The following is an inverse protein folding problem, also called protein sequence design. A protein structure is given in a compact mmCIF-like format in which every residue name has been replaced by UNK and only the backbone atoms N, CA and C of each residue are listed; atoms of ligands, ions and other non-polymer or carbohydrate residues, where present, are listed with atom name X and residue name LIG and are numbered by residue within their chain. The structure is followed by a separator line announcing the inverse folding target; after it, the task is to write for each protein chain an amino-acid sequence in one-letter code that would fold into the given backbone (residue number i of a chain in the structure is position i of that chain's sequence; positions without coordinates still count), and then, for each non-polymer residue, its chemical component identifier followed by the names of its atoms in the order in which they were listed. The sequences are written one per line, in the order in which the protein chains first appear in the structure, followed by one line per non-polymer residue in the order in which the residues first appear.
data_IF_571138370577
#
_entry.id   IF_571138370577
#
_cell.length_a   1.000
_cell.length_b   1.000
_cell.length_c   1.000
_cell.angle_alpha   90.00
_cell.angle_beta   90.00
_cell.angle_gamma   90.00
#
_symmetry.space_group_name_H-M   'P 1'
#
loop_
_entity.id
_entity.type
_entity.pdbx_description
1 polymer ?
#
# COMPACT_ATOMS: atom_id res chain seq x y z
N UNK A 1 -7.27 10.76 -10.86
CA UNK A 1 -6.67 9.85 -9.48
C UNK A 1 -7.51 8.15 -9.96
N UNK A 2 -8.94 8.35 -10.76
CA UNK A 2 -9.85 6.80 -10.68
C UNK A 2 -9.21 5.47 -12.07
N UNK A 3 -8.19 6.53 -12.68
CA UNK A 3 -7.61 5.25 -13.61
C UNK A 3 -6.99 4.43 -13.12
N UNK A 4 -5.78 4.85 -12.13
CA UNK A 4 -4.93 3.52 -11.29
C UNK A 4 -5.96 2.66 -10.65
N UNK A 5 -7.04 2.92 -10.39
CA UNK A 5 -7.99 1.51 -9.87
C UNK A 5 -8.61 1.09 -10.45
N UNK A 6 -9.18 1.35 -11.47
CA UNK A 6 -9.33 0.49 -12.38
C UNK A 6 -8.92 -0.85 -12.67
N UNK A 7 -8.00 -0.95 -13.38
CA UNK A 7 -6.72 -1.62 -13.66
C UNK A 7 -6.05 -2.81 -12.71
N UNK A 8 -6.64 -2.59 -11.61
CA UNK A 8 -5.98 -3.81 -10.80
C UNK A 8 -6.84 -5.49 -10.53
N UNK A 9 -6.27 -6.08 -10.92
CA UNK A 9 -6.88 -7.63 -10.59
C UNK A 9 -6.76 -8.06 -9.36
N UNK A 10 -5.92 -7.92 -8.81
CA UNK A 10 -6.07 -8.09 -7.00
C UNK A 10 -5.30 -7.31 -6.30
N UNK A 11 -5.49 -7.17 -5.35
CA UNK A 11 -4.75 -6.15 -3.81
C UNK A 11 -4.97 -6.42 -2.43
N UNK A 12 -3.50 -6.48 -2.23
CA UNK A 12 -3.23 -7.12 -1.08
C UNK A 12 -2.78 -5.32 -0.07
N UNK A 13 -3.72 -5.21 1.20
CA UNK A 13 -3.15 -4.18 1.75
C UNK A 13 -2.78 -4.71 3.37
N UNK A 14 -1.40 -3.97 3.51
CA UNK A 14 -0.97 -4.17 5.10
C UNK A 14 -0.75 -2.86 6.15
N UNK A 15 -1.45 -3.18 6.95
CA UNK A 15 -1.48 -2.08 7.94
C UNK A 15 -0.29 -1.90 8.22
N UNK A 16 0.94 -0.84 8.85
CA UNK A 16 2.57 -1.21 9.79
C UNK A 16 2.21 0.41 10.09
N UNK A 17 1.30 0.70 11.27
CA UNK A 17 1.33 1.67 11.77
C UNK A 17 1.26 2.83 11.32
N UNK A 18 2.48 3.98 11.28
CA UNK A 18 2.31 4.83 10.40
C UNK A 18 2.69 4.68 8.89
N UNK A 19 3.15 3.50 8.73
CA UNK A 19 2.93 2.88 6.97
C UNK A 19 1.87 1.92 6.96
N UNK A 20 1.80 2.06 5.33
CA UNK A 20 0.65 0.61 4.95
C UNK A 20 1.65 0.77 3.03
N UNK A 21 1.61 -0.35 3.17
CA UNK A 21 1.87 -1.63 2.25
C UNK A 21 0.77 -1.52 1.32
N UNK A 22 0.76 -1.62 -0.49
CA UNK A 22 0.08 -1.84 -1.09
C UNK A 22 0.77 -3.11 -2.20
N UNK A 23 0.06 -4.29 -2.22
CA UNK A 23 0.46 -5.58 -3.11
C UNK A 23 -1.00 -5.79 -4.02
N UNK A 24 -0.46 -4.50 -5.43
CA UNK A 24 -1.65 -4.93 -6.00
C UNK A 24 -0.67 -5.33 -7.52
N UNK A 25 -1.51 -6.04 -8.12
CA UNK A 25 -1.69 -7.23 -9.28
C UNK A 25 -2.37 -6.59 -10.46
N UNK A 26 -1.35 -5.91 -11.54
CA UNK A 26 -2.55 -5.29 -12.67
C UNK A 26 -2.03 -5.77 -14.25
N UNK A 27 -2.46 -5.65 -15.22
CA UNK A 27 -2.31 -6.11 -16.49
C UNK A 27 -1.64 -5.52 -16.94
N UNK A 28 -0.48 -5.58 -18.52
CA UNK A 28 -0.11 -4.97 -19.31
C UNK A 28 -0.91 -4.72 -20.37
N UNK A 29 -0.96 -3.85 -21.52
CA UNK A 29 -1.60 -4.57 -22.72
C UNK A 29 -1.14 -5.46 -23.70
N UNK A 30 -0.61 -6.40 -23.12
CA UNK A 30 -0.36 -7.73 -23.70
C UNK A 30 -0.66 -8.87 -23.15
N UNK A 31 -1.69 -8.62 -22.14
CA UNK A 31 -2.12 -10.11 -21.33
C UNK A 31 -1.22 -10.35 -20.21
N UNK A 32 -0.27 -9.84 -19.98
CA UNK A 32 0.51 -10.09 -18.68
C UNK A 32 0.09 -9.33 -17.45
N UNK A 33 0.87 -9.82 -16.88
CA UNK A 33 0.61 -9.97 -15.44
C UNK A 33 1.80 -8.96 -14.65
N UNK A 34 2.08 -7.72 -13.85
CA UNK A 34 3.03 -6.91 -12.85
C UNK A 34 2.52 -6.89 -11.76
N UNK A 35 3.28 -7.03 -10.46
CA UNK A 35 3.10 -6.71 -9.56
C UNK A 35 3.49 -5.14 -9.20
N UNK A 36 2.83 -4.45 -8.82
CA UNK A 36 2.96 -2.90 -7.91
C UNK A 36 3.08 -3.10 -6.04
N UNK A 37 4.20 -2.89 -5.89
CA UNK A 37 4.34 -2.66 -4.34
C UNK A 37 4.34 -0.91 -3.99
N UNK A 38 3.46 -0.77 -2.85
CA UNK A 38 3.72 0.73 -2.76
C UNK A 38 3.80 0.81 -1.40
N UNK A 39 4.99 1.47 -0.88
CA UNK A 39 4.86 2.45 0.50
C UNK A 39 4.19 3.52 0.94
N UNK A 40 3.04 3.63 1.80
CA UNK A 40 2.77 5.10 1.82
C UNK A 40 2.76 5.38 3.29
N UNK A 41 3.93 5.84 3.40
CA UNK A 41 4.01 6.70 4.77
C UNK A 41 3.37 8.03 5.23
N UNK A 42 2.73 8.19 6.11
CA UNK A 42 2.09 9.34 6.84
C UNK A 42 3.28 10.30 7.83
N UNK A 43 2.84 11.27 7.66
CA UNK A 43 3.93 11.95 8.05
C UNK A 43 2.93 13.35 8.72
N UNK A 44 3.05 14.23 9.60
CA UNK A 44 2.18 15.71 10.21
C UNK A 44 3.61 16.34 9.73
N UNK A 45 2.75 17.20 9.09
CA UNK A 45 3.63 18.75 8.61
C UNK A 45 2.81 19.72 9.10
N UNK A 46 3.51 21.11 9.26
CA UNK A 46 2.40 22.44 9.23
C UNK A 46 0.61 22.35 10.14
N UNK A 47 0.56 21.60 10.98
CA UNK A 47 -0.47 21.43 11.03
C UNK A 47 -1.38 20.15 10.45
N UNK A 48 -1.33 19.33 9.54
CA UNK A 48 -1.97 18.48 8.55
C UNK A 48 -1.16 17.24 8.47
N UNK A 49 -1.56 16.27 7.55
CA UNK A 49 -1.11 15.24 7.45
C UNK A 49 -0.69 14.96 5.68
N UNK A 50 0.81 14.82 5.93
CA UNK A 50 0.83 14.78 4.41
C UNK A 50 1.67 12.69 3.97
N UNK A 51 1.23 12.67 2.83
CA UNK A 51 1.76 11.12 3.01
C UNK A 51 2.76 11.22 1.73
N UNK A 52 4.14 10.44 2.05
CA UNK A 52 4.95 9.85 0.72
C UNK A 52 4.56 8.37 0.62
N UNK A 53 4.68 8.49 -0.98
CA UNK A 53 4.81 7.50 -1.62
C UNK A 53 5.80 6.77 -2.59
N UNK A 54 6.16 5.73 -1.70
CA UNK A 54 7.36 5.08 -2.54
C UNK A 54 6.48 3.66 -3.41
N UNK A 55 7.12 3.88 -4.73
CA UNK A 55 6.09 2.78 -5.58
C UNK A 55 7.42 1.86 -6.57
N UNK A 56 7.19 0.92 -6.19
CA UNK A 56 7.63 -0.23 -7.40
C UNK A 56 7.03 -0.83 -7.86
N UNK A 57 8.03 -1.61 -9.11
CA UNK A 57 7.36 -2.50 -10.37
C UNK A 57 8.34 -3.80 -10.13
N UNK A 58 7.26 -4.85 -10.03
CA UNK A 58 8.36 -6.01 -10.50
C UNK A 58 7.38 -7.04 -11.80
N UNK A 59 7.99 -7.31 -12.64
CA UNK A 59 7.63 -7.45 -13.78
C UNK A 59 7.79 -9.84 -13.50
N UNK A 60 6.57 -10.12 -14.44
CA UNK A 60 6.89 -11.11 -14.17
C UNK A 60 8.24 -12.58 -14.50
N UNK A 61 9.16 -11.49 -15.28
CA UNK A 61 10.50 -12.58 -16.08
C UNK A 61 11.82 -12.55 -14.27
N UNK A 62 10.84 -11.06 -13.65
CA UNK A 62 12.03 -11.14 -12.16
C UNK A 62 11.28 -11.62 -11.15
N UNK A 63 10.14 -12.16 -10.96
CA UNK A 63 9.45 -12.59 -9.95
C UNK A 63 10.16 -13.75 -9.00
N UNK A 64 10.73 -14.71 -9.93
CA UNK A 64 11.35 -15.76 -8.71
C UNK A 64 12.56 -15.44 -8.04
N UNK A 65 13.46 -14.33 -8.83
CA UNK A 65 14.85 -13.92 -8.39
C UNK A 65 14.38 -12.70 -7.55
N UNK A 66 13.53 -12.10 -7.50
CA UNK A 66 13.24 -11.00 -6.62
C UNK A 66 12.14 -11.97 -4.92
N UNK A 67 11.79 -12.89 -5.01
CA UNK A 67 11.47 -13.86 -4.45
C UNK A 67 12.30 -14.53 -3.39
N UNK A 68 12.91 -14.94 -4.10
CA UNK A 68 13.95 -15.56 -3.67
C UNK A 68 15.37 -14.76 -2.65
N UNK A 69 15.86 -13.41 -3.20
CA UNK A 69 16.31 -12.13 -2.65
C UNK A 69 15.96 -11.75 -1.53
N UNK A 70 14.64 -11.51 -1.77
CA UNK A 70 13.57 -11.13 -0.43
C UNK A 70 13.62 -12.14 0.87
N UNK A 71 13.32 -13.19 0.10
CA UNK A 71 13.82 -14.26 1.58
C UNK A 71 15.03 -14.74 1.81
N UNK A 72 15.95 -14.80 1.35
CA UNK A 72 17.30 -14.87 1.87
C UNK A 72 17.63 -13.80 2.48
N UNK A 73 17.30 -12.55 1.95
CA UNK A 73 17.59 -11.46 2.93
C UNK A 73 16.97 -11.48 4.58
N UNK A 74 15.41 -11.43 4.28
CA UNK A 74 14.54 -11.69 5.50
C UNK A 74 15.16 -12.57 6.33
N UNK A 75 14.95 -14.07 5.92
CA UNK A 75 15.39 -14.82 6.67
C UNK A 75 17.09 -14.74 7.22
N UNK A 76 18.26 -14.57 6.69
CA UNK A 76 19.26 -13.75 7.43
C UNK A 76 18.90 -12.32 8.55
N UNK A 77 18.70 -11.76 8.02
CA UNK A 77 18.13 -10.68 9.06
C UNK A 77 17.53 -11.55 10.52
N UNK A 78 16.93 -12.59 10.25
CA UNK A 78 15.55 -12.95 11.28
C UNK A 78 16.90 -14.41 12.07
N UNK A 79 17.40 -14.81 11.52
CA UNK A 79 18.75 -15.94 11.88
C UNK A 79 20.12 -15.22 12.43
N UNK A 80 20.34 -14.36 11.87
CA UNK A 80 21.83 -14.08 11.95
C UNK A 80 22.08 -13.08 12.57
N UNK A 81 21.55 -12.06 12.40
CA UNK A 81 21.12 -10.54 13.01
C UNK A 81 20.12 -10.34 14.05
N UNK A 82 19.04 -10.46 14.40
CA UNK A 82 18.07 -10.73 15.32
C UNK A 82 17.78 -12.06 15.43
N UNK A 83 18.67 -13.01 15.91
CA UNK A 83 17.89 -14.12 16.27
C UNK A 83 17.17 -14.43 17.67
N UNK A 84 17.58 -13.68 18.63
CA UNK A 84 16.45 -13.43 19.65
C UNK A 84 15.22 -12.70 20.09
N UNK A 85 15.01 -11.89 18.55
CA UNK A 85 13.89 -10.87 18.52
C UNK A 85 12.89 -11.43 18.38
N UNK A 86 11.82 -11.21 19.00
CA UNK A 86 10.47 -12.28 18.41
C UNK A 86 10.11 -10.82 17.72
N UNK A 87 9.69 -11.35 16.20
CA UNK A 87 8.98 -10.75 15.09
C UNK A 87 7.83 -10.83 15.27
N UNK A 88 7.25 -12.04 15.66
CA UNK A 88 5.97 -12.59 15.82
C UNK A 88 4.83 -11.61 16.59
N UNK A 89 4.85 -10.82 17.59
CA UNK A 89 4.61 -9.69 18.26
C UNK A 89 4.01 -8.72 17.37
N UNK A 90 4.37 -8.05 16.54
CA UNK A 90 3.76 -7.54 15.37
C UNK A 90 2.64 -7.88 14.50
N UNK A 91 2.40 -9.45 14.47
CA UNK A 91 1.33 -10.29 14.19
C UNK A 91 -0.04 -10.27 14.05
N UNK A 92 -0.14 -9.10 15.24
CA UNK A 92 -1.37 -9.25 16.30
C UNK A 92 -1.95 -8.09 16.23
N UNK A 93 -1.73 -6.97 15.70
CA UNK A 93 -2.78 -6.05 15.07
C UNK A 93 -3.90 -5.23 14.26
N UNK A 94 -4.40 -6.65 13.71
CA UNK A 94 -5.35 -6.86 13.05
C UNK A 94 -6.82 -6.65 13.81
N UNK A 95 -6.69 -6.56 15.00
CA UNK A 95 -8.06 -6.56 15.77
C UNK A 95 -7.92 -5.71 16.87
N UNK A 96 -8.25 -5.04 17.13
CA UNK A 96 -8.43 -3.56 18.50
C UNK A 96 -7.66 -2.27 18.60
N UNK A 97 -8.57 -1.57 17.31
CA UNK A 97 -7.87 -0.13 18.18
C UNK A 97 -9.26 0.86 17.74
N UNK A 98 -10.60 0.44 18.62
CA UNK A 98 -11.75 1.05 17.90
C UNK A 98 -11.30 2.70 19.21
N UNK A 99 -11.18 3.86 18.64
CA UNK A 99 -11.55 5.07 18.95
C UNK A 99 -10.92 5.75 20.01
N UNK A 100 -10.53 6.96 19.37
CA UNK A 100 -10.98 8.56 20.40
C UNK A 100 -10.39 9.40 18.98
N UNK A 101 -11.98 9.54 17.89
CA UNK A 101 -12.50 10.88 17.43
C UNK A 101 -11.16 11.62 16.69
N UNK A 102 -11.76 11.71 15.63
CA UNK A 102 -11.96 12.63 14.79
C UNK A 102 -12.93 12.42 13.40
N UNK A 103 -14.27 12.27 14.07
CA UNK A 103 -15.40 12.42 12.82
C UNK A 103 -15.49 13.27 11.51
N UNK A 104 -14.22 12.89 10.74
CA UNK A 104 -14.34 13.15 9.24
C UNK A 104 -15.55 12.26 8.70
N UNK A 105 -16.82 12.41 8.26
CA UNK A 105 -17.12 11.65 7.64
C UNK A 105 -17.15 12.50 5.93
N UNK A 106 -16.38 11.43 5.56
CA UNK A 106 -16.76 11.76 4.05
C UNK A 106 -16.72 10.26 3.84
N UNK A 107 -18.20 10.09 4.01
CA UNK A 107 -19.04 8.87 3.13
C UNK A 107 -18.90 9.18 1.65
N UNK A 108 -18.62 8.56 1.00
CA UNK A 108 -19.08 8.14 -0.75
C UNK A 108 -19.54 9.56 -1.06
N UNK A 109 -18.72 11.05 -1.79
CA UNK A 109 -19.22 11.50 -3.02
C UNK A 109 -18.14 11.56 -3.85
N UNK A 110 -18.14 10.24 -4.76
CA UNK A 110 -17.83 10.21 -5.83
C UNK A 110 -18.93 10.07 -7.00
N UNK A 111 -19.72 10.83 -6.58
CA UNK A 111 -20.71 11.24 -7.96
C UNK A 111 -21.82 12.56 -7.64
N UNK A 112 -21.47 13.64 -8.35
CA UNK A 112 -22.15 14.49 -9.31
C UNK A 112 -22.30 15.59 -8.10
N UNK A 113 -21.67 16.68 -8.45
CA UNK A 113 -21.40 18.09 -8.58
C UNK A 113 -20.63 18.81 -9.76
N UNK A 114 -21.41 18.94 -11.08
CA UNK A 114 -20.39 19.79 -12.19
C UNK A 114 -21.87 20.54 -12.67
N UNK A 115 -22.96 21.11 -12.47
CA UNK A 115 -23.47 22.17 -12.65
C UNK A 115 -22.89 23.07 -13.56
N UNK A 116 -22.54 22.82 -14.59
CA UNK A 116 -22.85 24.46 -15.66
C UNK A 116 -22.30 25.29 -15.83
N UNK A 117 -21.07 25.61 -16.32
CA UNK A 117 -20.49 26.59 -16.86
C UNK A 117 -20.09 26.61 -18.19
N UNK A 118 -20.79 27.26 -19.03
CA UNK A 118 -20.95 27.67 -20.33
C UNK A 118 -19.55 28.52 -20.72
N UNK A 119 -18.59 28.19 -21.44
CA UNK A 119 -17.59 28.59 -22.14
C UNK A 119 -18.24 29.61 -23.20
N UNK A 120 -18.30 31.28 -23.11
CA UNK A 120 -17.65 31.83 -24.45
C UNK A 120 -16.45 31.45 -24.75
#
# INVERSE_FOLDING_TARGET
MEREDRDKIYSKRVRAGKRTYFFDVRSTRSSDYYLTITESRRFQKDGGFVFEKSKMFVYKEDFNKFLEALQETVDHIKSELMPDYDFDQFKHDELGSGNTEAVDADNDDYASSGSDLKWE
#
